data_IF_380067260963
#
_entry.id   IF_380067260963
#
_cell.length_a   1.000
_cell.length_b   1.000
_cell.length_c   1.000
_cell.angle_alpha   90.00
_cell.angle_beta   90.00
_cell.angle_gamma   90.00
#
_symmetry.space_group_name_H-M   'P 1'
#
loop_
_entity.id
_entity.type
_entity.pdbx_description
1 polymer ?
#
# COMPACT_ATOMS: atom_id res chain seq x y z
N UNK A 1 -34.91 -17.68 41.94
CA UNK A 1 -34.85 -16.66 42.31
C UNK A 1 -33.88 -16.22 43.24
N UNK A 2 -33.27 -14.80 43.73
CA UNK A 2 -32.19 -14.56 45.13
C UNK A 2 -33.13 -13.83 45.39
N UNK A 3 -33.19 -14.03 46.52
CA UNK A 3 -34.08 -13.01 47.94
C UNK A 3 -33.20 -11.44 48.19
N UNK A 4 -33.67 -10.65 47.69
CA UNK A 4 -33.00 -9.53 48.09
C UNK A 4 -32.37 -9.34 49.39
N UNK A 5 -33.08 -10.04 50.76
CA UNK A 5 -32.57 -9.69 51.93
C UNK A 5 -31.38 -10.55 52.64
N UNK A 6 -31.25 -11.43 51.73
CA UNK A 6 -30.22 -12.40 52.64
C UNK A 6 -28.97 -13.17 51.22
N UNK A 7 -29.62 -12.58 50.67
CA UNK A 7 -29.13 -13.25 49.04
C UNK A 7 -29.02 -14.97 48.92
N UNK A 8 -30.30 -15.35 49.81
CA UNK A 8 -30.34 -16.99 49.43
C UNK A 8 -31.05 -17.46 48.37
N UNK A 9 -30.84 -18.46 47.66
CA UNK A 9 -31.76 -19.04 46.88
C UNK A 9 -33.24 -19.49 47.02
N UNK A 10 -34.63 -18.77 46.31
CA UNK A 10 -35.84 -19.13 46.49
C UNK A 10 -35.86 -20.38 45.45
N UNK A 11 -36.64 -20.92 46.21
CA UNK A 11 -37.38 -22.29 45.37
C UNK A 11 -38.55 -21.83 44.53
N UNK A 12 -38.57 -21.96 43.25
CA UNK A 12 -39.53 -21.34 42.27
C UNK A 12 -40.71 -21.39 42.49
N UNK A 13 -41.43 -22.22 43.17
CA UNK A 13 -42.82 -22.68 43.74
C UNK A 13 -42.82 -21.68 45.30
N UNK A 14 -41.51 -22.13 45.75
CA UNK A 14 -41.61 -21.07 47.27
C UNK A 14 -41.67 -19.56 47.78
N UNK A 15 -43.53 -19.20 47.84
CA UNK A 15 -43.17 -17.75 48.62
C UNK A 15 -42.73 -17.36 49.47
N UNK A 16 -41.87 -18.33 50.32
CA UNK A 16 -41.36 -17.54 50.68
C UNK A 16 -39.67 -17.97 51.35
N UNK A 17 -38.49 -17.62 51.10
CA UNK A 17 -37.12 -17.57 51.93
C UNK A 17 -36.89 -17.86 53.57
N UNK A 18 -35.96 -18.73 53.57
CA UNK A 18 -35.71 -19.41 55.10
C UNK A 18 -35.56 -18.28 56.37
N UNK A 19 -34.89 -16.95 55.05
CA UNK A 19 -34.25 -15.57 56.33
C UNK A 19 -35.98 -15.18 56.59
N UNK A 20 -37.19 -15.47 56.42
CA UNK A 20 -38.66 -15.02 56.66
C UNK A 20 -39.15 -13.87 55.49
N UNK A 21 -38.06 -13.43 54.68
CA UNK A 21 -39.03 -12.67 53.59
C UNK A 21 -39.86 -13.47 52.66
N UNK A 22 -40.94 -13.30 52.51
CA UNK A 22 -42.22 -13.33 51.64
C UNK A 22 -42.60 -12.44 50.45
N UNK A 23 -42.82 -12.71 48.87
CA UNK A 23 -42.85 -12.71 48.16
C UNK A 23 -44.54 -11.99 48.41
N UNK A 24 -44.28 -10.17 48.03
CA UNK A 24 -45.13 -9.22 48.60
C UNK A 24 -46.04 -9.28 47.54
N UNK A 25 -46.96 -9.83 46.64
CA UNK A 25 -47.77 -9.99 45.54
C UNK A 25 -47.32 -10.72 44.28
N UNK A 26 -48.28 -10.70 43.56
CA UNK A 26 -48.21 -11.75 42.33
C UNK A 26 -46.79 -11.52 42.04
N UNK A 27 -45.97 -12.21 40.89
CA UNK A 27 -45.00 -11.61 40.07
C UNK A 27 -45.31 -10.56 39.29
N UNK A 28 -44.63 -9.74 38.71
CA UNK A 28 -44.89 -8.52 37.97
C UNK A 28 -45.61 -9.42 36.64
N UNK A 29 -46.22 -9.48 36.07
CA UNK A 29 -46.78 -9.69 34.05
C UNK A 29 -46.15 -8.93 33.84
N UNK A 30 -45.39 -10.27 32.74
CA UNK A 30 -44.63 -10.04 31.78
C UNK A 30 -44.97 -8.92 30.75
N UNK A 31 -44.29 -7.77 30.65
CA UNK A 31 -44.98 -6.51 29.70
C UNK A 31 -45.52 -6.68 28.68
N UNK A 32 -46.30 -6.01 28.31
CA UNK A 32 -47.48 -6.48 27.35
C UNK A 32 -46.75 -5.56 25.92
N UNK A 33 -45.88 -4.75 26.43
CA UNK A 33 -44.87 -4.77 25.10
C UNK A 33 -43.37 -4.56 25.18
N UNK A 34 -42.64 -5.04 24.23
CA UNK A 34 -41.12 -5.17 24.88
C UNK A 34 -40.78 -4.01 23.44
N UNK A 35 -40.03 -2.39 23.89
CA UNK A 35 -39.63 -1.81 22.76
C UNK A 35 -38.82 -2.39 22.08
N UNK A 36 -38.67 -2.91 20.75
CA UNK A 36 -37.31 -3.09 19.72
C UNK A 36 -36.27 -1.99 20.05
N UNK A 37 -35.42 -2.76 20.21
CA UNK A 37 -33.73 -2.33 20.49
C UNK A 37 -32.87 -2.35 19.29
N UNK A 38 -33.20 -1.17 18.37
CA UNK A 38 -32.76 -0.79 17.38
C UNK A 38 -31.42 -0.08 17.44
N UNK A 39 -30.90 0.20 18.01
CA UNK A 39 -29.64 0.30 18.16
C UNK A 39 -28.69 0.74 17.35
N UNK A 40 -27.79 -0.69 17.37
CA UNK A 40 -27.26 -1.38 16.70
C UNK A 40 -27.14 -1.43 15.08
N UNK A 41 -28.86 -1.94 14.73
CA UNK A 41 -28.94 -1.54 13.25
C UNK A 41 -28.19 -0.14 12.61
N UNK A 42 -28.64 0.89 13.56
CA UNK A 42 -28.87 2.16 13.32
C UNK A 42 -27.31 2.58 13.05
N UNK A 43 -26.58 1.90 14.33
CA UNK A 43 -25.20 2.57 14.44
C UNK A 43 -24.34 1.86 13.19
N UNK A 44 -24.74 0.86 12.84
CA UNK A 44 -24.07 -0.05 11.57
C UNK A 44 -24.08 0.85 10.26
N UNK A 45 -25.18 1.31 9.75
CA UNK A 45 -25.79 1.92 8.67
C UNK A 45 -25.04 3.41 8.58
N UNK A 46 -25.02 3.99 9.72
CA UNK A 46 -24.12 5.53 10.23
C UNK A 46 -23.04 5.25 9.66
N UNK A 47 -22.14 4.07 10.32
CA UNK A 47 -20.55 3.77 9.94
C UNK A 47 -20.38 3.72 8.54
N UNK A 48 -21.53 2.93 7.91
CA UNK A 48 -21.38 2.41 6.63
C UNK A 48 -21.52 3.75 5.65
N UNK A 49 -22.63 4.70 6.04
CA UNK A 49 -22.10 5.78 5.12
C UNK A 49 -21.25 6.58 5.35
N UNK A 50 -20.65 6.77 6.78
CA UNK A 50 -19.35 7.55 7.31
C UNK A 50 -18.18 7.01 6.08
N UNK A 51 -18.16 5.65 6.19
CA UNK A 51 -17.17 4.94 5.55
C UNK A 51 -17.22 5.47 4.10
N UNK A 52 -18.04 5.29 3.32
CA UNK A 52 -18.18 5.77 1.91
C UNK A 52 -17.71 7.79 1.66
N UNK A 53 -18.07 8.53 2.23
CA UNK A 53 -17.21 9.65 2.88
C UNK A 53 -15.97 9.72 2.73
N UNK A 54 -15.55 9.03 3.79
CA UNK A 54 -14.22 8.55 4.47
C UNK A 54 -13.40 7.39 3.50
N UNK A 55 -13.81 7.24 2.64
CA UNK A 55 -13.13 7.14 1.05
C UNK A 55 -11.90 7.51 0.54
N UNK A 56 -12.33 8.92 0.75
CA UNK A 56 -11.16 10.14 -0.09
C UNK A 56 -10.06 10.34 0.75
N UNK A 57 -10.47 9.73 2.30
CA UNK A 57 -9.16 9.85 2.99
C UNK A 57 -8.64 7.98 2.92
N UNK A 58 -7.31 7.81 2.80
CA UNK A 58 -6.89 6.36 2.44
C UNK A 58 -6.28 5.34 3.66
N UNK A 59 -6.78 6.13 4.84
CA UNK A 59 -6.98 5.19 6.14
C UNK A 59 -7.78 4.46 6.68
N UNK A 60 -9.13 4.26 6.31
CA UNK A 60 -10.32 3.93 6.72
C UNK A 60 -10.68 2.44 6.28
N UNK A 61 -9.97 1.47 5.85
CA UNK A 61 -10.01 -0.24 5.48
C UNK A 61 -10.75 -0.45 7.08
N UNK A 62 -9.88 -0.23 8.03
CA UNK A 62 -10.13 -0.93 9.09
C UNK A 62 -11.74 -0.68 9.85
N UNK A 63 -12.41 0.67 9.21
CA UNK A 63 -13.77 1.54 9.91
C UNK A 63 -15.07 0.30 8.96
N UNK A 64 -14.47 -0.12 7.44
CA UNK A 64 -15.38 -0.85 7.11
C UNK A 64 -15.93 -2.44 7.30
N UNK A 65 -14.41 -3.02 8.19
CA UNK A 65 -14.32 -4.59 8.73
C UNK A 65 -15.11 -4.20 10.45
N UNK A 66 -14.96 -3.39 10.55
CA UNK A 66 -15.61 -3.45 11.85
C UNK A 66 -17.28 -3.22 11.74
N UNK A 67 -17.34 -2.56 10.51
CA UNK A 67 -18.84 -1.70 10.38
C UNK A 67 -19.60 -3.58 9.75
N UNK A 68 -18.58 -4.54 9.23
CA UNK A 68 -19.20 -6.00 8.87
C UNK A 68 -19.44 -6.51 10.09
N UNK A 69 -18.53 -6.56 11.01
CA UNK A 69 -18.38 -7.27 12.15
C UNK A 69 -19.30 -7.02 13.21
N UNK A 70 -19.79 -5.62 13.39
CA UNK A 70 -21.16 -5.07 13.87
C UNK A 70 -22.40 -5.78 13.12
N UNK A 71 -22.47 -5.72 12.01
CA UNK A 71 -24.01 -5.99 10.75
C UNK A 71 -23.96 -7.95 11.01
N UNK A 72 -22.99 -7.99 11.00
CA UNK A 72 -22.67 -9.99 11.32
C UNK A 72 -22.96 -10.32 12.90
N UNK A 73 -23.00 -9.36 13.74
CA UNK A 73 -23.13 -9.99 14.96
C UNK A 73 -24.71 -9.22 15.10
N UNK A 74 -25.36 -8.09 14.88
CA UNK A 74 -26.57 -7.93 14.62
C UNK A 74 -27.53 -8.81 14.48
N UNK A 75 -27.09 -9.60 13.21
CA UNK A 75 -27.64 -10.37 12.08
C UNK A 75 -27.98 -11.89 12.83
N UNK A 76 -26.85 -12.26 13.63
CA UNK A 76 -26.93 -13.08 14.75
C UNK A 76 -27.51 -13.52 15.84
N UNK A 77 -27.99 -12.15 16.43
CA UNK A 77 -28.92 -12.19 17.53
C UNK A 77 -30.22 -11.83 17.16
N UNK A 78 -30.68 -11.23 15.66
CA UNK A 78 -31.61 -11.52 15.10
C UNK A 78 -32.06 -12.49 15.22
N UNK A 79 -31.42 -13.60 14.56
CA UNK A 79 -31.85 -14.69 14.10
C UNK A 79 -32.54 -15.48 15.50
N UNK A 80 -31.52 -15.62 16.76
CA UNK A 80 -31.87 -16.84 18.10
C UNK A 80 -32.57 -15.51 19.14
N UNK A 81 -33.16 -14.32 18.78
CA UNK A 81 -34.19 -13.71 19.33
C UNK A 81 -34.91 -12.63 18.67
N UNK A 82 -35.73 -13.71 17.48
CA UNK A 82 -36.77 -12.59 16.48
C UNK A 82 -38.13 -11.98 17.49
N UNK A 83 -38.10 -11.99 18.71
CA UNK A 83 -39.28 -11.31 19.92
C UNK A 83 -38.59 -10.00 20.34
N UNK A 84 -37.50 -9.91 20.38
CA UNK A 84 -36.97 -8.86 20.74
C UNK A 84 -36.19 -7.74 20.38
N UNK A 85 -35.66 -8.31 19.29
CA UNK A 85 -35.72 -7.19 18.04
C UNK A 85 -36.05 -6.94 16.65
N UNK A 86 -36.68 -5.98 16.81
CA UNK A 86 -37.11 -5.51 15.44
C UNK A 86 -36.47 -5.04 14.81
N UNK A 87 -35.53 -5.02 13.54
CA UNK A 87 -35.29 -4.74 12.24
C UNK A 87 -34.10 -5.41 11.72
N UNK A 88 -34.69 -6.54 11.02
CA UNK A 88 -34.47 -7.92 10.25
C UNK A 88 -33.62 -7.03 8.98
N UNK A 89 -34.95 -5.96 8.51
CA UNK A 89 -34.73 -5.69 7.06
C UNK A 89 -33.43 -4.24 7.12
N UNK A 90 -33.03 -3.80 8.12
CA UNK A 90 -32.57 -2.60 8.73
C UNK A 90 -31.05 -3.26 8.22
N UNK A 91 -30.77 -4.52 9.38
CA UNK A 91 -29.17 -5.08 9.23
C UNK A 91 -29.25 -5.91 7.92
N UNK A 92 -30.21 -6.58 7.24
CA UNK A 92 -29.71 -7.48 5.95
C UNK A 92 -29.59 -6.07 4.87
N UNK A 93 -30.22 -4.81 4.98
CA UNK A 93 -29.49 -3.77 3.84
C UNK A 93 -28.34 -3.15 4.10
N UNK A 94 -27.85 -3.16 5.24
CA UNK A 94 -26.87 -2.56 6.21
C UNK A 94 -25.57 -3.96 5.57
N UNK A 95 -25.89 -5.02 5.99
CA UNK A 95 -25.05 -5.88 5.99
C UNK A 95 -24.61 -5.61 4.10
N UNK A 96 -25.30 -5.83 2.99
CA UNK A 96 -25.29 -6.25 1.38
C UNK A 96 -24.64 -5.03 1.39
N UNK A 97 -25.12 -3.16 1.79
CA UNK A 97 -24.34 -2.38 1.50
C UNK A 97 -23.05 -2.48 1.88
N UNK A 98 -22.58 -2.73 2.51
CA UNK A 98 -21.44 -2.91 3.19
C UNK A 98 -20.63 -4.28 2.49
N UNK A 99 -20.82 -4.99 2.27
CA UNK A 99 -20.49 -5.34 1.26
C UNK A 99 -19.90 -5.59 -0.02
N UNK A 100 -21.16 -4.88 -0.93
CA UNK A 100 -21.17 -4.20 -1.90
C UNK A 100 -19.32 -3.06 -1.95
N UNK A 101 -19.47 -2.22 -0.89
CA UNK A 101 -19.13 -1.16 -0.82
C UNK A 101 -17.14 -1.59 -0.87
N UNK A 102 -17.50 -2.98 -0.01
CA UNK A 102 -15.93 -3.64 0.75
C UNK A 102 -15.60 -3.94 -0.95
N UNK A 103 -16.30 -4.69 -1.71
CA UNK A 103 -15.68 -5.32 -2.97
C UNK A 103 -15.58 -4.08 -3.55
N UNK A 104 -16.12 -3.04 -4.04
CA UNK A 104 -15.87 -1.85 -4.94
C UNK A 104 -14.23 -1.48 -4.61
N UNK A 105 -14.45 -1.24 -3.48
CA UNK A 105 -13.00 -0.39 -2.92
C UNK A 105 -12.11 -1.53 -3.18
N UNK A 106 -12.20 -2.95 -2.73
CA UNK A 106 -10.72 -3.91 -2.82
C UNK A 106 -10.11 -3.93 -4.05
N UNK A 107 -11.55 -3.71 -5.41
CA UNK A 107 -11.08 -3.66 -6.87
C UNK A 107 -10.42 -2.43 -7.05
N UNK A 108 -11.20 -1.25 -6.81
CA UNK A 108 -10.39 0.06 -7.01
C UNK A 108 -8.92 0.40 -6.20
N UNK A 109 -8.61 -0.49 -5.00
CA UNK A 109 -7.42 -0.42 -4.66
C UNK A 109 -6.48 -1.58 -5.27
N UNK A 110 -6.75 -2.87 -5.58
CA UNK A 110 -6.13 -3.74 -6.51
C UNK A 110 -6.29 -3.19 -7.69
N UNK A 111 -6.54 -2.35 -8.38
CA UNK A 111 -5.99 -1.61 -9.88
C UNK A 111 -5.17 -0.41 -10.04
N UNK A 112 -5.76 -0.05 -8.39
CA UNK A 112 -4.55 1.51 -8.21
C UNK A 112 -3.15 1.01 -8.22
N UNK A 113 -3.18 0.16 -7.01
CA UNK A 113 -1.57 -0.66 -6.57
C UNK A 113 -0.64 -0.28 -8.04
N UNK A 114 -0.58 -0.87 -8.89
CA UNK A 114 0.34 -1.16 -9.86
C UNK A 114 0.68 0.06 -10.76
N UNK A 115 -0.35 0.79 -10.76
CA UNK A 115 -0.40 2.33 -11.48
C UNK A 115 0.66 2.99 -10.52
N UNK A 116 0.63 3.17 -9.43
CA UNK A 116 1.12 3.97 -8.42
C UNK A 116 2.34 3.72 -8.09
N UNK A 117 2.95 2.09 -7.94
CA UNK A 117 4.45 1.70 -8.35
C UNK A 117 5.00 2.51 -9.44
N UNK A 118 4.38 2.49 -10.79
CA UNK A 118 5.18 2.60 -12.07
C UNK A 118 4.91 4.18 -12.18
N UNK A 119 4.35 4.56 -11.38
CA UNK A 119 4.45 6.52 -11.14
C UNK A 119 5.79 6.75 -10.61
N UNK A 120 5.90 5.92 -9.62
CA UNK A 120 7.26 6.14 -8.34
C UNK A 120 8.54 6.14 -8.72
N UNK A 121 8.61 4.83 -9.80
CA UNK A 121 9.58 3.90 -10.53
C UNK A 121 10.09 5.36 -11.09
N UNK A 122 8.95 5.95 -12.46
CA UNK A 122 8.77 6.84 -13.15
C UNK A 122 9.71 8.52 -12.51
N UNK A 123 9.41 8.85 -11.48
CA UNK A 123 10.18 9.91 -10.54
C UNK A 123 10.82 9.97 -10.16
N UNK A 124 11.86 8.76 -10.08
CA UNK A 124 13.13 8.38 -9.53
C UNK A 124 14.24 8.09 -10.98
N UNK A 125 13.42 7.37 -11.60
CA UNK A 125 14.23 7.72 -13.91
C UNK A 125 14.33 9.18 -13.38
N UNK A 126 13.40 9.97 -14.12
CA UNK A 126 13.46 11.50 -14.47
C UNK A 126 14.41 11.87 -12.70
N UNK A 127 14.50 11.98 -11.84
CA UNK A 127 15.45 12.81 -10.65
C UNK A 127 16.82 11.88 -11.15
N UNK A 128 16.69 11.03 -11.24
CA UNK A 128 18.36 10.12 -11.40
C UNK A 128 18.81 11.16 -12.88
N UNK A 129 18.14 10.74 -14.05
CA UNK A 129 18.63 11.79 -15.27
C UNK A 129 19.04 12.95 -14.73
N UNK A 130 18.47 13.47 -14.37
CA UNK A 130 18.30 15.08 -14.05
C UNK A 130 19.93 15.40 -13.08
N UNK A 131 19.97 14.04 -12.01
CA UNK A 131 21.28 14.27 -11.38
C UNK A 131 22.18 13.88 -11.88
N UNK A 132 22.20 12.66 -13.15
CA UNK A 132 23.30 12.41 -14.20
C UNK A 132 23.84 14.04 -15.21
N UNK A 133 22.57 14.43 -15.64
CA UNK A 133 23.23 15.77 -16.48
C UNK A 133 24.22 16.55 -15.18
N UNK A 134 23.75 16.78 -14.28
CA UNK A 134 24.36 17.54 -13.36
C UNK A 134 25.76 17.00 -12.97
N UNK A 135 26.22 16.19 -13.04
CA UNK A 135 27.21 15.22 -13.14
C UNK A 135 27.93 15.70 -14.76
N UNK A 136 27.72 15.59 -15.74
CA UNK A 136 28.00 15.59 -16.82
C UNK A 136 28.28 17.08 -16.89
N UNK A 137 27.36 18.04 -16.21
CA UNK A 137 28.12 19.26 -16.68
C UNK A 137 29.29 19.73 -15.69
N UNK A 138 29.21 19.02 -14.73
CA UNK A 138 30.66 19.07 -13.62
C UNK A 138 31.77 18.49 -14.40
N UNK A 139 31.59 17.31 -15.21
CA UNK A 139 32.66 16.83 -15.94
C UNK A 139 33.30 17.58 -16.97
N UNK A 140 32.13 17.64 -18.01
CA UNK A 140 33.09 19.03 -18.76
C UNK A 140 33.66 20.43 -18.38
N UNK A 141 33.24 20.80 -17.38
CA UNK A 141 33.80 21.81 -16.84
C UNK A 141 35.28 21.82 -15.95
N UNK A 142 35.19 20.42 -15.58
CA UNK A 142 36.76 19.35 -15.27
C UNK A 142 37.62 19.69 -16.38
N UNK A 143 36.96 19.07 -17.58
CA UNK A 143 37.79 19.30 -18.82
C UNK A 143 38.31 20.50 -19.40
N UNK A 144 36.95 21.16 -18.79
CA UNK A 144 37.94 22.86 -19.69
C UNK A 144 38.95 22.96 -19.02
N UNK A 145 38.86 22.88 -17.46
CA UNK A 145 39.60 23.23 -16.71
C UNK A 145 41.10 22.71 -16.88
N UNK A 146 41.05 21.36 -17.12
CA UNK A 146 42.73 20.37 -16.84
C UNK A 146 42.75 19.78 -18.34
N UNK A 147 41.55 20.10 -19.08
CA UNK A 147 42.02 19.59 -20.68
C UNK A 147 42.00 18.19 -21.01
N UNK A 148 41.30 17.01 -19.51
CA UNK A 148 41.09 16.05 -19.60
C UNK A 148 39.66 15.65 -18.53
N UNK A 149 39.36 14.41 -19.07
CA UNK A 149 38.19 13.85 -17.97
C UNK A 149 39.09 13.27 -16.77
N UNK A 150 38.16 13.14 -15.05
CA UNK A 150 38.86 12.85 -14.36
C UNK A 150 38.84 11.31 -14.58
N UNK A 151 39.93 10.94 -13.29
CA UNK A 151 39.93 9.11 -13.62
C UNK A 151 38.89 8.48 -12.63
N UNK A 152 38.57 8.99 -11.89
CA UNK A 152 37.16 8.93 -10.57
C UNK A 152 36.05 9.85 -10.08
N UNK A 153 35.07 9.38 -10.09
CA UNK A 153 34.61 10.38 -9.45
C UNK A 153 34.43 11.09 -8.16
N UNK A 154 35.75 10.34 -7.34
CA UNK A 154 35.82 10.85 -6.16
C UNK A 154 36.98 12.12 -6.12
N UNK A 155 37.28 12.05 -7.45
CA UNK A 155 38.31 13.25 -7.80
C UNK A 155 37.53 14.42 -7.96
N UNK A 156 36.34 14.19 -8.43
CA UNK A 156 35.32 15.45 -9.02
C UNK A 156 34.43 15.80 -8.05
N UNK A 157 34.31 14.62 -6.95
CA UNK A 157 33.87 15.08 -5.54
C UNK A 157 34.66 16.16 -4.88
N UNK A 158 35.74 15.54 -4.68
CA UNK A 158 37.13 16.83 -3.89
C UNK A 158 37.26 17.88 -4.72
N UNK A 159 36.74 18.39 -5.53
CA UNK A 159 36.93 19.53 -6.26
C UNK A 159 35.39 20.14 -6.41
N UNK A 160 34.69 19.96 -6.19
CA UNK A 160 33.09 20.25 -5.99
C UNK A 160 32.57 19.44 -5.44
N UNK A 161 32.17 20.16 -3.74
CA UNK A 161 31.65 19.14 -2.68
C UNK A 161 29.81 18.95 -2.74
N UNK A 162 29.22 19.54 -3.65
CA UNK A 162 28.22 19.71 -3.66
C UNK A 162 27.38 18.79 -4.73
N UNK A 163 28.30 17.38 -5.61
CA UNK A 163 27.80 16.55 -5.87
C UNK A 163 27.44 15.16 -5.24
N UNK A 164 26.22 14.96 -5.38
CA UNK A 164 25.88 13.17 -5.19
C UNK A 164 26.18 12.46 -5.82
N UNK A 165 26.64 11.35 -5.55
CA UNK A 165 27.27 10.49 -6.21
C UNK A 165 26.39 8.66 -6.06
N UNK A 166 25.44 9.30 -5.77
CA UNK A 166 24.29 8.23 -5.91
C UNK A 166 22.95 8.46 -6.49
N UNK A 167 22.10 7.59 -6.81
CA UNK A 167 20.95 7.78 -7.48
C UNK A 167 20.22 7.82 -6.50
N UNK A 168 18.84 7.80 -7.03
CA UNK A 168 17.71 7.78 -6.21
C UNK A 168 17.10 6.50 -5.65
N UNK A 169 18.05 5.68 -5.79
CA UNK A 169 17.84 4.17 -5.36
C UNK A 169 18.83 3.88 -4.21
N UNK A 170 19.48 5.05 -4.14
CA UNK A 170 20.37 4.88 -2.82
C UNK A 170 21.95 4.17 -3.49
N UNK A 171 22.01 3.80 -4.63
CA UNK A 171 23.30 3.04 -5.89
C UNK A 171 24.10 4.35 -5.98
N UNK A 172 25.32 3.81 -5.68
CA UNK A 172 26.78 4.17 -6.36
C UNK A 172 26.23 4.13 -7.85
N UNK A 173 26.60 5.84 -8.61
CA UNK A 173 26.82 6.11 -10.04
C UNK A 173 28.11 5.54 -10.38
N UNK A 174 28.30 4.46 -11.11
CA UNK A 174 29.86 3.88 -11.78
C UNK A 174 29.33 4.68 -13.04
N UNK A 175 30.87 5.13 -12.78
CA UNK A 175 31.60 6.09 -13.97
C UNK A 175 32.91 5.23 -14.62
N UNK A 176 32.87 5.81 -15.88
CA UNK A 176 34.23 4.75 -16.46
C UNK A 176 34.55 5.75 -17.96
N UNK A 177 35.90 6.46 -17.61
CA UNK A 177 36.72 7.43 -18.57
C UNK A 177 37.03 6.51 -19.64
N UNK A 178 37.31 7.51 -21.01
CA UNK A 178 37.44 7.05 -22.27
C UNK A 178 38.89 5.34 -22.16
N UNK A 179 39.92 5.42 -21.51
CA UNK A 179 41.05 4.41 -20.88
C UNK A 179 40.56 3.25 -20.87
N UNK A 180 39.44 3.66 -19.97
CA UNK A 180 38.67 2.06 -19.34
C UNK A 180 37.96 1.63 -20.64
N UNK A 181 37.05 2.19 -21.21
CA UNK A 181 36.06 2.04 -22.27
C UNK A 181 36.69 1.30 -23.32
N UNK A 182 38.00 0.76 -23.70
CA UNK A 182 38.71 0.48 -24.75
C UNK A 182 39.26 -1.00 -24.23
N UNK A 183 38.92 -1.27 -23.12
CA UNK A 183 39.40 -2.44 -22.13
C UNK A 183 38.56 -3.65 -22.13
N UNK A 184 37.56 -3.02 -21.54
CA UNK A 184 36.38 -3.86 -21.11
C UNK A 184 34.83 -3.80 -22.71
N UNK A 185 35.44 -4.35 -23.47
CA UNK A 185 34.49 -4.92 -24.52
C UNK A 185 33.52 -6.36 -23.67
N UNK A 186 32.98 -6.25 -22.41
CA UNK A 186 32.65 -7.40 -22.21
C UNK A 186 31.10 -7.61 -23.30
N UNK A 187 30.48 -8.43 -23.60
CA UNK A 187 29.48 -9.07 -24.31
C UNK A 187 28.37 -9.30 -22.95
N UNK A 188 27.56 -8.18 -23.30
CA UNK A 188 26.55 -7.96 -22.63
C UNK A 188 26.09 -6.71 -22.65
N UNK A 189 26.76 -5.48 -22.47
CA UNK A 189 25.98 -3.63 -22.90
C UNK A 189 25.96 -3.84 -24.38
N UNK A 190 26.07 -4.64 -25.33
CA UNK A 190 25.98 -5.05 -26.81
C UNK A 190 25.63 -4.11 -27.50
N UNK A 191 26.52 -2.82 -27.99
CA UNK A 191 26.69 -2.02 -29.16
C UNK A 191 28.32 -1.60 -29.29
N UNK A 192 28.54 -2.22 -30.08
CA UNK A 192 30.43 -1.74 -30.23
C UNK A 192 30.55 0.08 -30.36
N UNK A 193 30.75 0.60 -28.88
CA UNK A 193 31.26 1.99 -28.71
C UNK A 193 31.92 2.39 -30.25
N UNK A 194 30.93 3.21 -30.86
CA UNK A 194 31.65 4.45 -31.77
C UNK A 194 33.17 4.52 -31.17
N UNK A 195 34.21 5.15 -31.62
CA UNK A 195 35.40 5.55 -31.27
C UNK A 195 35.42 6.72 -30.62
N UNK A 196 34.30 7.35 -30.63
CA UNK A 196 33.79 9.01 -30.04
C UNK A 196 33.71 8.90 -29.42
N UNK A 197 33.29 8.22 -28.19
CA UNK A 197 32.68 8.22 -26.90
C UNK A 197 34.00 8.49 -25.54
N UNK A 198 33.72 9.69 -25.12
CA UNK A 198 34.44 10.24 -24.02
C UNK A 198 34.37 9.78 -22.51
N UNK A 199 33.33 10.03 -22.33
CA UNK A 199 32.96 9.14 -21.18
C UNK A 199 31.73 8.35 -21.16
N UNK A 200 31.41 7.24 -19.95
CA UNK A 200 30.28 7.14 -19.40
C UNK A 200 30.11 6.52 -18.01
N UNK A 201 28.32 7.29 -17.53
CA UNK A 201 27.84 7.18 -16.44
C UNK A 201 27.18 5.88 -16.67
N UNK A 202 26.72 4.95 -16.01
CA UNK A 202 25.63 4.26 -15.62
C UNK A 202 24.78 4.23 -14.01
N UNK A 203 24.02 4.54 -13.50
CA UNK A 203 23.28 3.85 -12.55
C UNK A 203 22.28 2.59 -12.80
N UNK A 204 22.58 1.64 -11.68
CA UNK A 204 22.10 0.50 -11.78
C UNK A 204 20.63 0.27 -11.26
N UNK A 205 20.05 1.43 -11.27
CA UNK A 205 18.60 1.25 -11.09
C UNK A 205 18.12 0.69 -10.01
N UNK A 206 17.17 -0.02 -10.02
CA UNK A 206 16.62 -0.42 -8.80
C UNK A 206 16.64 -1.62 -8.53
N UNK A 207 17.71 -2.66 -8.93
CA UNK A 207 17.69 -4.12 -8.53
C UNK A 207 19.05 -4.12 -8.20
N UNK A 208 19.87 -2.79 -8.03
CA UNK A 208 21.21 -2.32 -8.03
C UNK A 208 22.52 -3.19 -8.43
N UNK A 209 21.67 -4.13 -9.57
CA UNK A 209 22.63 -5.16 -10.69
C UNK A 209 23.19 -4.04 -11.79
N UNK A 210 23.86 -4.43 -12.88
CA UNK A 210 24.21 -4.25 -13.50
C UNK A 210 24.26 -4.79 -15.29
N UNK A 211 24.13 -4.03 -16.39
CA UNK A 211 23.86 -5.05 -16.92
C UNK A 211 21.71 -5.61 -17.73
N UNK A 212 21.54 -4.97 -16.52
CA UNK A 212 19.92 -5.44 -16.84
C UNK A 212 18.93 -4.33 -17.58
N UNK A 213 18.00 -4.45 -17.73
CA UNK A 213 16.66 -3.46 -18.43
C UNK A 213 16.72 -1.91 -17.64
N UNK A 214 16.99 -2.44 -16.37
CA UNK A 214 16.53 -0.71 -15.59
C UNK A 214 17.65 -0.03 -15.29
N UNK A 215 18.88 -0.46 -15.88
CA UNK A 215 20.01 0.41 -15.69
C UNK A 215 20.03 1.83 -16.60
N UNK A 216 20.59 2.50 -16.03
CA UNK A 216 20.44 4.02 -16.81
C UNK A 216 21.77 4.24 -17.76
N UNK A 217 21.91 3.90 -18.49
CA UNK A 217 23.47 4.60 -18.98
C UNK A 217 23.59 5.97 -19.85
N UNK A 218 24.25 6.83 -19.28
CA UNK A 218 24.61 8.12 -20.07
C UNK A 218 25.87 7.83 -21.15
N UNK A 219 25.83 8.76 -22.08
CA UNK A 219 27.57 8.62 -22.33
C UNK A 219 27.22 10.12 -23.07
N UNK A 220 28.48 10.88 -22.84
CA UNK A 220 28.87 12.09 -23.21
C UNK A 220 27.58 12.96 -23.09
N UNK A 221 26.70 13.09 -22.00
CA UNK A 221 25.69 14.10 -21.82
C UNK A 221 24.73 13.16 -22.64
N UNK A 222 24.66 12.29 -23.25
CA UNK A 222 23.12 11.52 -24.11
C UNK A 222 22.77 10.26 -23.67
N UNK A 223 21.42 10.12 -22.77
CA UNK A 223 21.04 9.11 -21.80
C UNK A 223 20.53 8.09 -22.73
N UNK A 224 21.55 7.21 -22.94
CA UNK A 224 21.06 5.66 -24.27
C UNK A 224 19.54 4.97 -23.42
N UNK A 225 18.63 4.85 -24.12
CA UNK A 225 17.55 3.79 -23.23
C UNK A 225 18.23 1.92 -23.48
N UNK A 226 18.73 1.40 -22.50
CA UNK A 226 18.82 0.06 -22.45
C UNK A 226 17.85 -0.46 -23.91
N UNK A 227 18.71 -0.93 -24.66
CA UNK A 227 17.90 -1.42 -25.40
C UNK A 227 17.31 -2.77 -25.09
N UNK A 228 15.64 -2.38 -25.21
CA UNK A 228 14.79 -3.71 -24.92
C UNK A 228 15.49 -4.85 -25.75
N UNK A 229 16.09 -5.91 -24.93
CA UNK A 229 16.28 -7.14 -25.89
C UNK A 229 15.01 -7.57 -25.97
N UNK A 230 14.60 -7.42 -27.18
CA UNK A 230 13.13 -8.29 -27.76
C UNK A 230 13.90 -9.51 -27.69
N UNK A 231 12.92 -9.89 -26.50
CA UNK A 231 12.70 -11.49 -26.75
C UNK A 231 11.61 -11.32 -27.82
N UNK A 232 12.33 -12.08 -28.80
CA UNK A 232 10.99 -12.11 -29.58
C UNK A 232 10.13 -13.67 -29.22
N UNK A 233 9.55 -13.61 -28.92
CA UNK A 233 8.94 -14.69 -28.62
C UNK A 233 8.58 -15.72 -29.67
N UNK A 234 9.04 -16.54 -30.22
CA UNK A 234 8.82 -17.47 -31.38
C UNK A 234 7.08 -17.46 -30.69
N UNK A 235 6.68 -17.07 -31.86
CA UNK A 235 5.40 -17.51 -32.11
C UNK A 235 5.40 -17.68 -33.39
N UNK A 236 5.41 -19.57 -33.48
CA UNK A 236 5.72 -20.59 -34.56
C UNK A 236 6.14 -21.52 -33.41
N UNK A 237 5.58 -22.74 -33.79
CA UNK A 237 4.65 -23.66 -34.54
C UNK A 237 3.93 -24.68 -33.55
N UNK A 238 2.90 -24.67 -32.85
CA UNK A 238 1.61 -25.75 -32.77
C UNK A 238 0.57 -25.62 -33.23
N UNK A 239 -0.16 -25.60 -34.09
CA UNK A 239 -1.30 -26.12 -34.79
C UNK A 239 -1.26 -26.53 -35.95
#
# INVERSE_FOLDING_TARGET
>A
MICPCCGGEMLPDGLSCSCGARVVGPPLSEPDYFVPQVGRSVTALVLAIISIFAFVWKGLLVLTLVAIYLAFTARKQTLSDSRHFGGYLTATTALVLSTIITLSVSIYVGVGIPKYLRTEEEKQRAATRAQMYHLASALLEYKIEHGAYPVSLEELKSTKENLELIDFWENKLKYRATAELAVDAQPGINQPLPFFNQYQLVSPGADAKLGTTDDLVMRDGTILQSAKISISEEESSEE
#
